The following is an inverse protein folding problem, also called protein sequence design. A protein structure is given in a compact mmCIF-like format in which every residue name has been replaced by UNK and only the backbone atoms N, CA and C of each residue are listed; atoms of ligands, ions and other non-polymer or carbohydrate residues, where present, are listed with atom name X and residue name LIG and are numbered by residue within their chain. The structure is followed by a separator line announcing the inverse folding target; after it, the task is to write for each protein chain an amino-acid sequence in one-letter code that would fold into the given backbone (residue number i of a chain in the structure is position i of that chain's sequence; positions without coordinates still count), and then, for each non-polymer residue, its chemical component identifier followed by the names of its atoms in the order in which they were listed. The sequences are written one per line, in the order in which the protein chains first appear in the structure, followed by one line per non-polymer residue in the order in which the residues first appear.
data_IF_634052639903
#
_entry.id   IF_634052639903
#
_cell.length_a   1.000
_cell.length_b   1.000
_cell.length_c   1.000
_cell.angle_alpha   90.00
_cell.angle_beta   90.00
_cell.angle_gamma   90.00
#
_symmetry.space_group_name_H-M   'P 1'
#
loop_
_entity.id
_entity.type
_entity.pdbx_description
1 polymer ?
#
# COMPACT_ATOMS: atom_id res chain seq x y z
N UNK A 1 -10.64 -11.23 18.60
CA UNK A 1 -9.45 -10.90 17.51
C UNK A 1 -9.21 -11.50 16.76
N UNK A 2 -8.87 -11.81 15.00
CA UNK A 2 -8.14 -12.35 14.96
C UNK A 2 -6.71 -12.79 15.20
N UNK A 3 -6.51 -14.32 14.29
CA UNK A 3 -5.39 -14.59 13.99
C UNK A 3 -4.22 -13.90 13.53
N UNK A 4 -4.49 -13.63 12.44
CA UNK A 4 -3.44 -12.93 11.35
C UNK A 4 -3.70 -11.29 11.44
N UNK A 5 -4.92 -10.76 11.88
CA UNK A 5 -5.15 -9.31 11.45
C UNK A 5 -5.33 -8.68 12.97
N UNK A 6 -4.25 -7.82 13.15
CA UNK A 6 -4.25 -7.12 14.31
C UNK A 6 -4.64 -5.59 13.91
N UNK A 7 -4.91 -4.81 14.94
CA UNK A 7 -5.39 -3.47 14.97
C UNK A 7 -4.74 -2.00 13.41
N UNK A 8 -3.40 -2.92 13.13
CA UNK A 8 -2.94 -1.97 12.15
C UNK A 8 -2.44 -3.59 10.58
N UNK A 9 -3.84 -4.47 10.62
CA UNK A 9 -3.01 -5.02 9.55
C UNK A 9 -2.70 -6.52 9.81
N UNK A 10 -1.74 -7.20 8.83
CA UNK A 10 -1.03 -8.35 9.09
C UNK A 10 0.12 -7.72 9.00
N UNK A 11 1.10 -8.02 10.71
CA UNK A 11 2.73 -7.53 10.81
C UNK A 11 3.29 -8.50 11.29
N UNK A 12 4.66 -8.35 10.95
CA UNK A 12 5.79 -9.69 11.08
C UNK A 12 7.04 -9.61 10.76
N UNK A 13 8.04 -9.88 11.27
CA UNK A 13 8.97 -10.38 10.93
C UNK A 13 9.21 -10.82 9.21
N UNK A 14 9.85 -10.27 8.35
CA UNK A 14 9.59 -10.79 6.91
C UNK A 14 10.75 -12.06 6.93
N UNK A 15 10.32 -13.01 6.32
CA UNK A 15 11.02 -13.78 6.09
C UNK A 15 10.90 -14.82 7.32
N UNK A 16 10.60 -14.87 8.42
CA UNK A 16 9.87 -15.84 9.48
C UNK A 16 8.03 -16.04 9.74
N UNK A 17 7.31 -14.96 10.07
CA UNK A 17 6.04 -15.29 10.25
C UNK A 17 5.22 -14.29 8.88
N UNK A 18 6.12 -13.16 8.34
CA UNK A 18 5.24 -12.64 7.13
C UNK A 18 6.05 -13.15 5.59
N UNK A 19 5.68 -13.74 5.21
CA UNK A 19 6.40 -15.05 4.01
C UNK A 19 6.29 -14.48 3.04
N UNK A 20 6.58 -14.54 2.05
CA UNK A 20 5.89 -14.31 0.53
C UNK A 20 4.89 -14.86 0.04
N UNK A 21 4.24 -16.31 0.58
CA UNK A 21 3.44 -17.29 0.62
C UNK A 21 2.41 -16.40 1.06
N UNK A 22 2.43 -16.42 2.19
CA UNK A 22 1.43 -15.60 3.42
C UNK A 22 1.06 -14.52 2.55
N UNK A 23 1.34 -13.84 1.81
CA UNK A 23 1.31 -12.62 1.09
C UNK A 23 0.50 -12.78 0.09
N UNK A 24 1.17 -13.97 -1.24
CA UNK A 24 0.45 -14.58 -2.12
C UNK A 24 -1.10 -14.80 -1.46
N UNK A 25 -1.06 -15.88 -0.25
CA UNK A 25 -2.67 -16.16 0.15
C UNK A 25 -3.15 -15.13 0.46
N UNK A 26 -3.04 -13.89 0.74
CA UNK A 26 -3.73 -12.76 1.54
C UNK A 26 -4.05 -12.44 0.18
N UNK A 27 -3.33 -12.14 -0.42
CA UNK A 27 -4.03 -11.59 -2.30
C UNK A 27 -4.74 -12.57 -2.83
N UNK A 28 -5.05 -13.45 -2.62
CA UNK A 28 -5.68 -14.84 -2.62
C UNK A 28 -7.11 -14.54 -2.51
N UNK A 29 -6.91 -14.79 -0.97
CA UNK A 29 -8.11 -13.82 -0.01
C UNK A 29 -8.85 -12.93 -0.81
N UNK A 30 -8.45 -11.77 -0.52
CA UNK A 30 -8.68 -10.29 -0.72
C UNK A 30 -9.33 -10.92 -2.04
N UNK A 31 -8.93 -11.09 -2.91
CA UNK A 31 -9.58 -11.11 -4.58
C UNK A 31 -10.94 -11.97 -4.38
N UNK A 32 -11.01 -12.98 -4.12
CA UNK A 32 -11.96 -13.85 -3.50
C UNK A 32 -13.16 -13.21 -3.43
N UNK A 33 -12.76 -12.26 -1.30
CA UNK A 33 -13.97 -12.05 -0.71
C UNK A 33 -14.57 -10.25 -0.97
N UNK A 34 -13.18 -9.85 -2.05
CA UNK A 34 -14.11 -8.60 -3.12
C UNK A 34 -14.51 -8.85 -4.13
N UNK A 35 -14.65 -10.28 -4.70
CA UNK A 35 -15.22 -10.73 -5.67
C UNK A 35 -16.41 -11.41 -5.21
N UNK A 36 -16.84 -11.80 -4.49
CA UNK A 36 -17.95 -12.50 -3.34
C UNK A 36 -18.47 -11.09 -3.13
N UNK A 37 -18.18 -9.65 -2.56
CA UNK A 37 -19.28 -8.98 -2.44
C UNK A 37 -19.62 -8.22 -3.41
N UNK A 38 -18.65 -7.98 -4.63
CA UNK A 38 -19.13 -6.92 -5.88
C UNK A 38 -19.84 -7.47 -6.84
N UNK A 39 -19.68 -9.03 -7.15
CA UNK A 39 -20.03 -9.87 -8.12
C UNK A 39 -19.60 -9.50 -9.02
N UNK A 40 -18.19 -9.01 -9.14
CA UNK A 40 -17.84 -8.66 -10.87
C UNK A 40 -15.73 -8.71 -10.33
N UNK A 41 -15.59 -8.74 -11.24
CA UNK A 41 -14.02 -8.71 -11.02
C UNK A 41 -13.70 -7.49 -10.37
N UNK A 42 -12.61 -7.27 -9.00
CA UNK A 42 -12.29 -6.37 -8.43
C UNK A 42 -11.08 -5.74 -8.72
N UNK A 43 -10.67 -4.83 -8.96
CA UNK A 43 -9.14 -3.86 -8.96
C UNK A 43 -8.64 -3.18 -7.19
N UNK A 44 -7.70 -3.63 -7.48
CA UNK A 44 -6.78 -3.10 -6.20
C UNK A 44 -5.66 -2.07 -6.32
N UNK A 45 -5.38 -1.25 -5.57
CA UNK A 45 -4.25 -0.35 -5.52
C UNK A 45 -3.38 -0.63 -4.12
N UNK A 46 -2.16 -0.97 -4.68
CA UNK A 46 -1.32 -1.46 -3.93
C UNK A 46 -0.16 -0.02 -3.74
N UNK A 47 0.35 0.16 -2.99
CA UNK A 47 1.75 1.55 -2.09
C UNK A 47 2.36 0.11 -1.81
N UNK A 48 3.40 0.87 -1.02
CA UNK A 48 4.34 0.35 0.08
C UNK A 48 5.77 1.56 0.61
N UNK A 49 6.06 1.02 1.35
CA UNK A 49 7.28 2.21 1.75
C UNK A 49 8.55 1.67 1.07
N UNK A 50 9.31 1.99 1.34
CA UNK A 50 10.89 1.96 1.10
C UNK A 50 11.48 0.38 1.71
N UNK A 51 10.67 -0.20 2.66
CA UNK A 51 11.84 -1.36 2.91
C UNK A 51 11.92 -2.50 1.83
N UNK A 52 13.24 -2.73 2.49
CA UNK A 52 14.03 -4.03 1.21
C UNK A 52 13.05 -5.12 0.96
N UNK A 53 12.11 -5.00 1.80
CA UNK A 53 11.21 -6.62 1.19
C UNK A 53 9.54 -6.16 1.20
N UNK A 54 9.59 -5.19 0.78
CA UNK A 54 8.06 -4.38 0.58
C UNK A 54 8.23 -4.85 -1.14
N UNK A 55 9.25 -4.75 -1.74
CA UNK A 55 9.17 -5.37 -3.86
C UNK A 55 8.91 -6.72 -3.42
N UNK A 56 9.27 -7.84 -2.88
CA UNK A 56 9.19 -9.52 -2.58
C UNK A 56 7.51 -9.25 -2.37
N UNK A 57 7.17 -8.27 -1.48
CA UNK A 57 5.61 -8.46 -0.62
C UNK A 57 4.60 -8.22 -1.61
N UNK A 58 4.94 -6.98 -2.27
CA UNK A 58 3.85 -7.04 -3.18
C UNK A 58 3.75 -7.36 -4.57
N UNK A 59 5.06 -8.13 -5.01
CA UNK A 59 4.78 -8.88 -6.18
C UNK A 59 4.33 -10.27 -5.84
N UNK A 60 3.93 -10.59 -4.40
CA UNK A 60 3.69 -11.80 -3.65
C UNK A 60 1.57 -11.16 -4.36
N UNK A 61 1.65 -10.53 -3.31
CA UNK A 61 0.45 -10.11 -3.74
C UNK A 61 -0.17 -9.77 -4.72
N UNK A 62 0.50 -8.92 -5.50
CA UNK A 62 -0.21 -9.06 -6.40
C UNK A 62 -0.19 -10.46 -7.60
N UNK A 63 0.74 -11.42 -7.48
CA UNK A 63 0.66 -12.13 -8.07
C UNK A 63 -0.65 -13.31 -7.52
N UNK A 64 -0.72 -13.34 -6.30
CA UNK A 64 -2.37 -13.84 -5.48
C UNK A 64 -3.59 -13.11 -6.47
N UNK A 65 -3.63 -11.67 -6.22
CA UNK A 65 -5.02 -11.03 -6.60
C UNK A 65 -4.91 -11.39 -8.12
N UNK A 66 -3.88 -11.28 -8.80
CA UNK A 66 -4.34 -11.52 -10.54
C UNK A 66 -4.50 -13.32 -10.73
N UNK A 67 -4.01 -14.00 -9.63
CA UNK A 67 -4.19 -15.35 -9.67
C UNK A 67 -6.09 -15.67 -9.26
N UNK A 68 -6.25 -14.92 -8.69
CA UNK A 68 -8.33 -15.06 -8.34
C UNK A 68 -9.23 -14.31 -9.20
N UNK A 69 -8.41 -13.66 -10.05
CA UNK A 69 -8.88 -12.89 -11.26
C UNK A 69 -8.86 -11.50 -10.71
N UNK A 70 -8.82 -11.05 -9.96
CA UNK A 70 -8.53 -9.51 -9.52
C UNK A 70 -7.40 -8.75 -9.98
N UNK A 71 -7.58 -7.49 -10.77
CA UNK A 71 -7.05 -6.36 -11.45
C UNK A 71 -5.97 -5.40 -10.03
N UNK A 72 -4.89 -5.05 -10.77
CA UNK A 72 -3.95 -4.38 -9.95
C UNK A 72 -3.37 -3.52 -10.18
N UNK A 73 -3.25 -2.16 -9.19
CA UNK A 73 -2.61 -1.02 -9.72
C UNK A 73 -2.00 -0.52 -8.99
N UNK A 74 -0.40 -0.93 -9.09
CA UNK A 74 0.84 -0.72 -8.22
C UNK A 74 0.91 0.90 -8.25
N UNK A 75 1.40 1.52 -7.20
CA UNK A 75 1.75 3.02 -7.35
C UNK A 75 2.87 3.07 -6.54
N UNK A 76 3.45 2.20 -6.41
CA UNK A 76 5.04 1.89 -5.65
C UNK A 76 5.04 2.53 -4.62
N UNK A 77 6.63 3.20 -4.40
CA UNK A 77 6.65 3.72 -2.99
C UNK A 77 5.79 4.85 -2.95
N UNK A 78 5.41 4.70 -2.03
CA UNK A 78 4.12 6.43 -1.38
C UNK A 78 3.85 6.21 -0.23
N UNK A 79 3.24 7.51 0.40
CA UNK A 79 2.46 7.14 1.76
C UNK A 79 1.17 6.83 1.71
N UNK A 80 0.85 6.06 2.89
CA UNK A 80 0.02 5.16 3.33
C UNK A 80 -1.41 6.33 2.99
N UNK A 81 -1.53 7.82 3.59
CA UNK A 81 -2.37 8.47 2.85
C UNK A 81 -2.95 8.39 1.65
N UNK A 82 -2.01 8.15 0.72
CA UNK A 82 -2.05 8.44 -0.77
C UNK A 82 -2.77 7.39 -1.05
N UNK A 83 -2.79 5.94 -0.56
CA UNK A 83 -2.88 4.89 -0.96
C UNK A 83 -4.63 4.70 -0.69
N UNK A 84 -5.13 5.29 0.32
CA UNK A 84 -6.68 5.27 0.69
C UNK A 84 -7.08 6.51 -0.15
N UNK A 85 -6.24 7.59 -0.67
CA UNK A 85 -6.66 8.61 -1.66
C UNK A 85 -6.97 7.93 -2.79
N UNK A 86 -6.11 7.58 -3.29
CA UNK A 86 -6.04 6.35 -5.01
C UNK A 86 -7.16 5.60 -5.13
N UNK A 87 -7.51 4.91 -3.97
CA UNK A 87 -8.52 3.76 -4.02
C UNK A 87 -9.96 4.35 -3.92
N UNK A 88 -10.02 5.28 -3.86
CA UNK A 88 -11.41 6.27 -3.65
C UNK A 88 -11.36 6.77 -5.21
N UNK A 89 -10.35 7.61 -6.01
CA UNK A 89 -9.91 8.39 -6.92
C UNK A 89 -9.87 7.02 -8.29
N UNK A 90 -9.33 6.64 -7.80
CA UNK A 90 -9.80 5.51 -8.86
C UNK A 90 -10.68 4.64 -8.96
N UNK A 91 -11.90 4.51 -8.08
CA UNK A 91 -12.74 3.79 -7.64
C UNK A 91 -12.12 2.78 -7.91
N UNK A 92 -11.20 2.10 -7.10
CA UNK A 92 -10.81 1.10 -6.64
C UNK A 92 -11.34 0.06 -5.26
N UNK A 93 -12.01 -1.81 -5.32
CA UNK A 93 -12.48 -1.99 -4.28
C UNK A 93 -11.43 -1.98 -3.39
N UNK A 94 -10.31 -1.96 -3.29
CA UNK A 94 -9.68 -1.65 -1.89
C UNK A 94 -8.33 -1.10 -2.53
N UNK A 95 -7.99 -0.71 -1.20
CA UNK A 95 -6.54 -0.54 -1.68
C UNK A 95 -5.49 -1.40 -0.25
N UNK A 96 -4.30 -1.63 -0.81
CA UNK A 96 -3.23 -2.37 -0.20
C UNK A 96 -2.08 -1.74 0.13
N UNK A 97 -1.77 -1.19 1.21
CA UNK A 97 -0.18 -0.63 1.91
C UNK A 97 0.22 -1.79 2.24
N UNK A 98 2.01 -2.19 2.15
CA UNK A 98 3.03 -2.32 2.18
C UNK A 98 3.76 -1.85 2.74
N UNK A 99 3.77 -1.79 4.22
CA UNK A 99 4.73 -0.82 4.99
C UNK A 99 4.26 -1.52 7.02
N UNK A 100 5.33 -1.30 7.79
CA UNK A 100 5.68 -1.47 9.41
C UNK A 100 5.48 -0.11 10.03
N UNK A 101 4.66 1.09 8.94
CA UNK A 101 5.34 2.34 10.18
C UNK A 101 7.05 2.76 10.59
N UNK A 102 6.96 2.56 11.63
CA UNK A 102 8.19 3.16 12.48
C UNK A 102 8.77 1.79 13.05
N UNK A 103 8.25 0.42 12.66
CA UNK A 103 8.75 -0.80 13.54
C UNK A 103 10.54 -0.77 12.19
N UNK A 104 11.18 -1.29 13.36
CA UNK A 104 12.45 -1.67 12.91
C UNK A 104 12.00 -2.67 11.46
N UNK A 105 13.43 -2.37 10.91
CA UNK A 105 13.56 -2.30 9.18
C UNK A 105 13.19 -3.86 8.47
N UNK A 106 13.32 -5.12 9.63
CA UNK A 106 13.42 -6.34 9.33
C UNK A 106 11.74 -6.52 9.40
N UNK A 107 11.30 -5.93 10.18
CA UNK A 107 9.50 -5.55 10.45
C UNK A 107 8.75 -5.74 8.52
N UNK A 108 7.57 -6.29 8.47
CA UNK A 108 6.92 -5.39 7.61
C UNK A 108 5.10 -6.00 7.90
N UNK A 109 4.52 -5.09 7.15
CA UNK A 109 3.02 -5.24 7.61
C UNK A 109 2.31 -5.16 5.84
N UNK A 110 1.03 -5.60 5.90
CA UNK A 110 -0.02 -5.68 4.86
C UNK A 110 -0.62 -5.17 5.41
N UNK A 111 -1.87 -3.84 5.33
CA UNK A 111 -2.93 -3.28 5.70
C UNK A 111 -3.87 -2.77 4.79
N UNK A 112 -4.71 -3.55 4.53
CA UNK A 112 -5.99 -3.17 3.73
C UNK A 112 -7.58 -2.25 4.14
N UNK A 113 -7.37 -1.15 3.00
CA UNK A 113 -8.47 -0.37 2.81
C UNK A 113 -9.66 -0.52 2.18
N UNK A 114 -10.86 -0.13 2.39
CA UNK A 114 -11.78 -0.50 1.51
C UNK A 114 -11.58 0.49 0.09
N UNK A 115 -12.49 0.49 -0.65
CA UNK A 115 -12.49 1.39 -1.91
C UNK A 115 -13.09 3.13 -1.64
N UNK A 116 -13.40 2.99 -0.38
CA UNK A 116 -13.48 4.14 0.48
C UNK A 116 -12.53 5.64 0.80
N UNK A 117 -11.39 4.31 0.63
CA UNK A 117 -10.12 4.74 1.58
C UNK A 117 -9.87 4.25 3.44
N UNK A 118 -10.69 3.94 4.06
CA UNK A 118 -11.32 3.68 5.21
C UNK A 118 -10.35 2.24 5.51
N UNK A 119 -10.02 1.38 7.05
CA UNK A 119 -9.66 0.41 7.29
C UNK A 119 -10.97 -0.42 6.25
N UNK A 120 -10.73 -1.78 6.76
CA UNK A 120 -11.90 -2.71 6.15
C UNK A 120 -12.71 -3.17 7.61
N UNK A 121 -13.59 -3.25 7.25
CA UNK A 121 -14.77 -3.89 8.61
C UNK A 121 -14.20 -5.09 9.15
N UNK A 122 -14.44 -5.23 10.35
CA UNK A 122 -13.69 -6.31 11.04
C UNK A 122 -14.65 -7.93 10.47
N UNK A 123 -15.93 -7.54 10.03
CA UNK A 123 -16.40 -8.50 9.23
C UNK A 123 -15.87 -8.87 7.71
N UNK A 124 -15.24 -8.21 6.97
CA UNK A 124 -14.40 -8.39 5.77
C UNK A 124 -13.11 -8.98 6.13
N UNK A 125 -12.40 -8.52 7.46
CA UNK A 125 -10.97 -8.68 7.48
C UNK A 125 -11.22 -10.01 7.89
N UNK A 126 -12.04 -10.60 8.60
CA UNK A 126 -12.60 -12.35 9.44
C UNK A 126 -13.02 -13.41 8.44
N UNK A 127 -13.68 -12.47 7.29
CA UNK A 127 -13.62 -13.62 6.12
C UNK A 127 -12.25 -13.37 5.40
N UNK A 128 -11.71 -12.58 5.42
CA UNK A 128 -10.27 -12.94 4.77
C UNK A 128 -9.66 -13.75 5.34
N UNK A 129 -9.32 -13.69 6.33
CA UNK A 129 -8.52 -14.66 7.35
C UNK A 129 -8.99 -16.26 7.82
N UNK A 130 -10.03 -16.26 7.41
CA UNK A 130 -10.60 -17.88 7.70
C UNK A 130 -10.73 -17.80 5.72
N UNK A 131 -10.24 -17.35 4.86
CA UNK A 131 -9.76 -18.17 3.28
C UNK A 131 -8.50 -18.47 3.49
N UNK A 132 -7.63 -17.29 4.68
CA UNK A 132 -6.30 -17.72 4.48
C UNK A 132 -6.24 -18.74 5.38
N UNK A 133 -6.61 -18.96 6.45
CA UNK A 133 -6.43 -20.17 7.42
C UNK A 133 -7.23 -21.76 7.18
N UNK A 134 -7.93 -21.42 6.06
CA UNK A 134 -8.62 -22.52 5.52
C UNK A 134 -8.15 -23.51 4.69
N UNK A 135 -7.86 -25.00 4.97
CA UNK A 135 -7.43 -25.74 3.78
C UNK A 135 -8.11 -25.83 2.64
N UNK A 136 -9.18 -25.01 2.47
CA UNK A 136 -10.24 -25.20 1.40
C UNK A 136 -9.47 -24.83 0.11
N UNK A 137 -8.53 -25.48 -0.65
CA UNK A 137 -8.68 -24.63 -2.28
C UNK A 137 -8.75 -24.04 -2.67
N UNK A 138 -8.79 -22.73 -3.08
CA UNK A 138 -9.01 -21.61 -3.91
C UNK A 138 -8.88 -21.71 -5.33
N UNK A 139 -9.91 -21.96 -5.84
CA UNK A 139 -10.03 -22.39 -7.44
C UNK A 139 -9.44 -21.02 -8.56
N UNK A 140 -8.01 -21.24 -9.03
CA UNK A 140 -7.27 -20.46 -9.47
C UNK A 140 -8.46 -20.01 -10.89
N UNK A 141 -7.97 -19.05 -11.50
CA UNK A 141 -8.54 -18.54 -12.70
C UNK A 141 -7.85 -19.17 -13.72
N UNK A 142 -8.55 -19.52 -14.81
CA UNK A 142 -7.26 -19.66 -16.17
C UNK A 142 -7.68 -18.65 -17.44
N UNK A 143 -6.98 -18.69 -18.69
CA UNK A 143 -7.51 -18.24 -19.77
C UNK A 143 -7.40 -16.69 -19.60
N UNK A 144 -8.45 -15.75 -20.30
CA UNK A 144 -8.82 -14.83 -20.08
C UNK A 144 -9.65 -14.12 -19.02
N UNK A 145 -9.50 -15.27 -17.87
CA UNK A 145 -10.31 -14.81 -16.14
C UNK A 145 -9.26 -14.25 -15.40
N UNK A 146 -7.57 -15.05 -15.55
CA UNK A 146 -6.96 -14.05 -14.85
C UNK A 146 -6.70 -12.61 -14.88
N UNK A 147 -6.46 -12.60 -13.91
CA UNK A 147 -6.59 -10.53 -13.37
C UNK A 147 -4.94 -10.20 -14.00
N UNK A 148 -5.43 -8.91 -14.00
CA UNK A 148 -3.70 -8.08 -14.94
C UNK A 148 -3.23 -6.90 -13.71
N UNK A 149 -2.22 -6.91 -13.92
CA UNK A 149 -1.52 -5.38 -13.61
C UNK A 149 -1.85 -4.18 -14.69
N UNK A 150 -2.15 -3.49 -13.79
CA UNK A 150 -2.43 -2.40 -15.05
C UNK A 150 -0.96 -1.21 -15.33
N UNK A 151 -1.03 -0.61 -15.62
CA UNK A 151 0.43 0.53 -16.21
C UNK A 151 -0.24 1.85 -15.63
N UNK A 152 0.86 2.85 -14.83
CA UNK A 152 0.15 4.11 -14.83
C UNK A 152 0.58 4.87 -13.98
N UNK A 153 1.25 4.41 -12.49
CA UNK A 153 2.17 4.45 -11.50
C UNK A 153 2.50 6.28 -11.54
N UNK A 154 3.09 6.55 -12.54
CA UNK A 154 3.51 7.83 -12.33
C UNK A 154 2.15 9.04 -12.43
N UNK A 155 1.46 8.67 -13.61
CA UNK A 155 0.03 9.56 -13.37
C UNK A 155 -0.61 9.09 -11.71
N UNK A 156 -0.92 7.91 -11.46
CA UNK A 156 -1.63 8.01 -9.94
C UNK A 156 -0.70 8.59 -8.72
N UNK A 157 0.84 9.08 -9.13
CA UNK A 157 1.29 9.90 -8.13
C UNK A 157 0.90 11.38 -8.43
N UNK A 158 1.14 11.60 -9.55
CA UNK A 158 1.01 13.08 -10.13
C UNK A 158 -0.67 13.59 -9.19
N UNK A 159 -1.70 12.63 -9.40
CA UNK A 159 -2.53 13.03 -8.84
C UNK A 159 -2.78 13.42 -7.56
N UNK A 160 -2.20 12.43 -6.93
CA UNK A 160 -1.77 12.27 -5.03
C UNK A 160 -0.91 13.96 -5.22
N UNK A 161 -0.17 14.72 -5.45
CA UNK A 161 0.77 14.97 -5.47
C UNK A 161 -0.74 16.75 -5.66
N UNK A 162 -0.95 16.53 -6.98
CA UNK A 162 -1.67 17.67 -6.71
C UNK A 162 -3.21 17.97 -6.15
N UNK A 163 -3.27 16.83 -5.54
CA UNK A 163 -4.25 16.57 -4.25
C UNK A 163 -3.77 17.33 -3.40
N UNK A 164 -2.96 17.07 -2.83
CA UNK A 164 -1.96 17.50 -1.52
C UNK A 164 -1.64 18.83 -2.01
N UNK A 165 -1.62 19.30 -2.78
CA UNK A 165 -1.04 20.81 -3.32
C UNK A 165 -2.11 21.50 -3.38
N UNK A 166 -3.28 21.18 -3.67
CA UNK A 166 -4.64 21.98 -3.61
C UNK A 166 -5.82 21.74 -2.25
N UNK A 167 -5.02 21.72 -1.26
CA UNK A 167 -5.54 21.52 0.16
C UNK A 167 -4.72 22.89 0.73
N UNK A 168 -4.50 23.52 0.03
CA UNK A 168 -3.60 24.45 0.71
C UNK A 168 -4.01 25.89 -0.57
N UNK A 169 -4.48 26.64 -0.39
CA UNK A 169 -4.95 27.88 -0.95
C UNK A 169 -3.75 28.83 -0.89
N UNK A 170 -2.74 29.44 0.02
CA UNK A 170 -2.02 29.94 -0.05
C UNK A 170 -0.65 29.35 -0.86
N UNK A 171 0.43 30.07 -1.78
CA UNK A 171 1.32 29.76 -2.35
C UNK A 171 2.83 30.03 -1.28
N UNK A 172 3.82 29.26 -1.31
CA UNK A 172 4.83 29.13 -0.87
C UNK A 172 5.96 29.84 -1.81
N UNK A 173 5.54 30.27 -2.48
CA UNK A 173 6.74 31.14 -3.18
C UNK A 173 7.97 32.18 -2.85
N UNK A 174 9.23 32.26 -3.02
CA UNK A 174 9.66 32.26 -2.23
C UNK A 174 10.77 31.81 -0.89
N UNK A 175 10.01 30.57 -0.62
CA UNK A 175 10.44 29.65 0.34
C UNK A 175 11.58 28.79 0.05
N UNK A 176 12.66 28.50 0.45
CA UNK A 176 13.42 27.34 0.39
C UNK A 176 13.13 26.59 1.56
N UNK A 177 13.16 25.22 1.22
CA UNK A 177 12.75 24.00 2.20
C UNK A 177 14.16 23.02 2.10
N UNK A 178 14.27 22.35 3.31
CA UNK A 178 15.13 21.39 3.24
C UNK A 178 13.87 20.97 4.02
N UNK A 179 13.94 19.46 2.90
CA UNK A 179 12.92 18.06 4.22
C UNK A 179 13.63 17.27 3.78
N UNK A 180 13.67 16.63 5.27
CA UNK A 180 14.64 15.19 5.88
C UNK A 180 13.47 14.62 5.90
N UNK A 181 13.53 13.62 4.68
CA UNK A 181 12.38 12.82 4.14
C UNK A 181 12.66 11.14 5.14
N UNK A 182 14.46 11.18 5.55
CA UNK A 182 15.01 10.02 6.22
C UNK A 182 14.61 9.16 5.14
N UNK A 183 14.22 7.32 5.18
CA UNK A 183 14.06 6.97 4.27
C UNK A 183 12.33 6.03 4.32
N UNK A 184 11.70 7.40 4.73
CA UNK A 184 9.88 7.63 4.26
C UNK A 184 9.65 7.27 2.99
N UNK A 185 8.30 6.93 3.07
CA UNK A 185 7.45 6.74 1.77
C UNK A 185 7.40 7.52 1.25
N UNK A 186 6.74 8.88 1.62
CA UNK A 186 6.77 10.52 1.50
C UNK A 186 8.06 10.86 0.94
N UNK A 187 9.26 10.42 0.26
CA UNK A 187 10.71 10.83 -0.10
C UNK A 187 10.60 11.46 -1.26
N UNK A 188 10.01 10.88 -2.65
CA UNK A 188 9.83 11.43 -3.48
C UNK A 188 8.23 12.23 -3.75
N UNK A 189 7.66 12.26 -3.17
CA UNK A 189 5.92 13.01 -2.93
C UNK A 189 6.51 14.24 -2.30
N UNK A 190 7.12 14.43 -0.94
CA UNK A 190 7.45 15.56 -0.32
C UNK A 190 8.15 17.08 -0.96
N UNK A 191 9.02 16.71 -1.83
CA UNK A 191 9.48 17.81 -2.83
C UNK A 191 8.76 18.29 -4.01
N UNK A 192 7.96 17.22 -4.54
CA UNK A 192 7.43 17.70 -5.54
C UNK A 192 6.20 18.60 -5.29
N UNK A 193 5.49 18.19 -3.71
CA UNK A 193 4.32 18.71 -3.54
C UNK A 193 4.83 20.18 -2.94
N UNK A 194 5.79 20.46 -2.29
CA UNK A 194 6.44 21.88 -1.99
C UNK A 194 6.74 22.21 -3.57
N UNK A 195 7.50 22.40 -4.86
CA UNK A 195 7.65 22.66 -5.73
C UNK A 195 6.26 22.81 -6.30
N UNK A 196 5.42 21.61 -6.63
CA UNK A 196 3.89 22.58 -7.02
C UNK A 196 3.50 23.77 -6.02
N UNK A 197 3.98 23.97 -5.13
CA UNK A 197 3.08 25.29 -4.05
C UNK A 197 4.26 26.46 -4.34
N UNK A 198 4.91 26.07 -5.89
CA UNK A 198 6.37 27.22 -5.94
C UNK A 198 7.22 27.62 -5.12
N UNK A 199 7.81 26.45 -3.86
CA UNK A 199 8.71 26.86 -3.03
C UNK A 199 10.08 26.23 -3.69
N UNK A 200 11.41 26.34 -3.79
CA UNK A 200 12.50 25.52 -4.12
C UNK A 200 12.80 25.05 -2.78
N UNK A 201 12.48 23.22 -3.00
CA UNK A 201 12.70 22.00 -2.23
C UNK A 201 13.64 21.27 -2.30
N UNK A 202 14.43 21.20 -1.24
CA UNK A 202 15.67 19.94 -1.94
C UNK A 202 15.06 19.17 -0.05
N UNK A 203 15.13 17.94 -1.14
CA UNK A 203 14.55 16.37 0.05
C UNK A 203 16.23 15.83 -0.07
N UNK A 204 16.40 16.31 1.69
CA UNK A 204 17.37 14.99 2.39
C UNK A 204 17.45 13.71 2.28
N UNK A 205 17.26 12.88 1.65
CA UNK A 205 17.62 11.68 2.09
C UNK A 205 18.35 11.00 2.69
N UNK A 206 19.17 11.12 4.05
CA UNK A 206 20.37 10.49 4.70
C UNK A 206 20.12 9.47 4.85
N UNK A 207 21.29 9.07 4.17
CA UNK A 207 21.63 7.10 4.36
C UNK A 207 21.45 6.77 5.78
N UNK A 208 21.60 7.38 6.66
CA UNK A 208 21.21 7.62 8.28
C UNK A 208 20.40 8.68 8.38
N UNK A 209 19.12 8.86 8.79
CA UNK A 209 18.53 8.78 9.96
C UNK A 209 19.51 9.12 10.79
N UNK A 210 19.54 10.17 11.58
CA UNK A 210 20.06 10.46 13.28
C UNK A 210 19.44 9.79 13.83
N UNK A 211 18.44 8.35 13.36
CA UNK A 211 18.06 7.78 14.83
C UNK A 211 18.98 6.76 15.03
N UNK A 212 19.62 7.70 16.04
CA UNK A 212 20.08 6.58 17.31
C UNK A 212 19.40 5.50 17.96
N UNK A 213 19.26 4.67 18.40
CA UNK A 213 18.70 3.46 18.62
C UNK A 213 17.76 4.18 20.01
N UNK A 214 18.16 5.59 20.73
CA UNK A 214 17.51 6.24 21.66
C UNK A 214 16.40 7.13 20.76
N UNK A 215 15.86 7.07 19.61
CA UNK A 215 15.40 7.93 18.83
C UNK A 215 14.33 6.52 18.17
N UNK A 216 14.17 5.58 17.93
CA UNK A 216 13.72 4.29 17.85
C UNK A 216 12.18 3.96 18.83
N UNK A 217 11.86 5.06 19.64
CA UNK A 217 10.96 4.61 20.41
C UNK A 217 9.93 4.80 19.65
#
# INVERSE_FOLDING_TARGET
MGKLFGTDGIRGIVGENLTADLAFRVGQAIAVVLQEEKGSRPTVVIGKDTRISSDMLESALMAGICDMGGDVKPVGTIPTPAVAYLSRQERADAGIVISASHNPYEHNGIKVFSGQGYKLSDAVEARIEERILSDAPMKHRTRGEIGRRHHGMRQLKRDYIDFVASTIESDLAGLKILADCANGAAYHIAPDVYHELGATAVSYTHLRAHETLANLV
#
